data_IF_167373804305
#
_entry.id   IF_167373804305
#
_cell.length_a   1.000
_cell.length_b   1.000
_cell.length_c   1.000
_cell.angle_alpha   90.00
_cell.angle_beta   90.00
_cell.angle_gamma   90.00
#
_symmetry.space_group_name_H-M   'P 1'
#
loop_
_entity.id
_entity.type
_entity.pdbx_description
1 polymer ?
2 non-polymer ?
3 non-polymer ?
4 water ?
#
# COMPACT_ATOMS: atom_id res chain seq x y z
N UNK A 1 -21.27 -1.32 -11.69
CA UNK A 1 -20.35 -1.87 -12.72
C UNK A 1 -18.91 -1.49 -12.45
N UNK A 2 -18.03 -2.48 -12.36
CA UNK A 2 -16.59 -2.24 -12.10
C UNK A 2 -15.87 -1.88 -13.41
N UNK A 3 -14.94 -0.92 -13.32
CA UNK A 3 -13.97 -0.69 -14.38
C UNK A 3 -12.59 -0.38 -13.79
N UNK A 4 -11.56 -0.93 -14.40
CA UNK A 4 -10.18 -0.60 -13.98
C UNK A 4 -9.74 0.82 -14.32
N UNK A 5 -10.43 1.48 -15.26
CA UNK A 5 -10.12 2.86 -15.67
C UNK A 5 -11.02 3.91 -15.01
N UNK A 6 -11.77 3.53 -13.98
CA UNK A 6 -12.55 4.48 -13.17
C UNK A 6 -12.27 4.21 -11.69
N UNK A 7 -12.64 5.17 -10.83
CA UNK A 7 -12.62 4.93 -9.40
C UNK A 7 -13.90 4.23 -9.00
N UNK A 8 -13.76 3.12 -8.27
CA UNK A 8 -14.87 2.25 -7.90
C UNK A 8 -15.20 2.41 -6.42
N UNK A 9 -16.49 2.46 -6.08
CA UNK A 9 -16.87 2.56 -4.68
C UNK A 9 -16.60 1.24 -3.94
N UNK A 10 -16.71 1.26 -2.63
CA UNK A 10 -16.35 0.09 -1.84
C UNK A 10 -17.24 -1.12 -2.18
N UNK A 11 -18.55 -0.92 -2.33
CA UNK A 11 -19.44 -2.04 -2.71
C UNK A 11 -18.93 -2.72 -3.99
N UNK A 12 -18.45 -1.91 -4.93
CA UNK A 12 -17.96 -2.39 -6.22
C UNK A 12 -16.59 -3.08 -6.09
N UNK A 13 -15.68 -2.50 -5.32
CA UNK A 13 -14.38 -3.17 -5.08
C UNK A 13 -14.58 -4.49 -4.33
N UNK A 14 -15.44 -4.47 -3.31
CA UNK A 14 -15.75 -5.70 -2.56
C UNK A 14 -16.24 -6.79 -3.51
N UNK A 15 -17.23 -6.44 -4.33
CA UNK A 15 -17.79 -7.39 -5.32
C UNK A 15 -16.73 -7.86 -6.30
N UNK A 16 -15.84 -6.94 -6.70
CA UNK A 16 -14.71 -7.26 -7.58
C UNK A 16 -13.74 -8.27 -6.95
N UNK A 17 -13.44 -8.13 -5.65
CA UNK A 17 -12.57 -9.09 -4.98
C UNK A 17 -13.13 -10.52 -5.04
N UNK A 18 -14.45 -10.63 -4.92
CA UNK A 18 -15.12 -11.93 -5.02
C UNK A 18 -15.09 -12.46 -6.46
N UNK A 19 -15.46 -11.61 -7.41
CA UNK A 19 -15.52 -11.99 -8.83
C UNK A 19 -14.15 -12.32 -9.44
N UNK A 20 -13.13 -11.51 -9.16
CA UNK A 20 -11.79 -11.76 -9.70
C UNK A 20 -11.20 -13.05 -9.15
N UNK A 21 -11.56 -13.40 -7.91
CA UNK A 21 -11.12 -14.64 -7.30
C UNK A 21 -11.83 -15.82 -7.95
N UNK A 22 -13.15 -15.73 -8.11
CA UNK A 22 -13.93 -16.82 -8.73
C UNK A 22 -13.58 -17.01 -10.22
N UNK A 23 -13.22 -15.92 -10.91
CA UNK A 23 -12.81 -15.99 -12.33
C UNK A 23 -11.39 -16.57 -12.54
N UNK A 24 -10.55 -16.55 -11.49
CA UNK A 24 -9.13 -16.90 -11.61
C UNK A 24 -8.67 -17.81 -10.47
N UNK A 25 -9.34 -18.96 -10.30
CA UNK A 25 -9.06 -19.80 -9.12
C UNK A 25 -7.66 -20.41 -9.04
N UNK A 26 -6.95 -20.53 -10.17
CA UNK A 26 -5.59 -21.07 -10.19
C UNK A 26 -4.53 -20.03 -9.85
N UNK A 27 -4.93 -18.75 -9.78
CA UNK A 27 -4.03 -17.63 -9.52
C UNK A 27 -4.39 -16.77 -8.31
N UNK A 28 -5.65 -16.81 -7.86
CA UNK A 28 -6.11 -15.92 -6.78
C UNK A 28 -6.94 -16.66 -5.75
N UNK A 29 -6.64 -16.41 -4.47
CA UNK A 29 -7.54 -16.78 -3.38
C UNK A 29 -7.78 -15.53 -2.53
N UNK A 30 -8.87 -15.55 -1.78
CA UNK A 30 -9.31 -14.41 -0.99
C UNK A 30 -9.59 -14.82 0.45
N UNK A 31 -9.20 -13.95 1.38
CA UNK A 31 -9.51 -14.11 2.80
C UNK A 31 -9.85 -12.75 3.38
N UNK A 32 -10.42 -12.73 4.58
CA UNK A 32 -10.57 -11.49 5.36
C UNK A 32 -9.59 -11.59 6.52
N UNK A 33 -8.80 -10.55 6.74
CA UNK A 33 -7.80 -10.55 7.81
C UNK A 33 -8.30 -9.86 9.08
N UNK A 34 -9.50 -9.32 9.00
CA UNK A 34 -10.15 -8.73 10.16
C UNK A 34 -11.31 -7.89 9.69
N UNK A 35 -11.80 -7.07 10.61
CA UNK A 35 -12.91 -6.17 10.31
C UNK A 35 -12.51 -4.75 10.72
N UNK A 36 -13.12 -3.78 10.06
CA UNK A 36 -12.86 -2.38 10.36
C UNK A 36 -13.63 -1.96 11.62
N UNK A 37 -13.37 -0.73 12.08
CA UNK A 37 -14.19 -0.11 13.13
C UNK A 37 -15.70 -0.33 12.93
N UNK A 38 -16.18 -0.06 11.71
CA UNK A 38 -17.62 -0.19 11.40
C UNK A 38 -18.08 -1.58 11.03
N UNK A 39 -17.17 -2.55 11.03
CA UNK A 39 -17.51 -3.97 10.84
C UNK A 39 -17.41 -4.46 9.41
N UNK A 40 -16.74 -3.69 8.54
CA UNK A 40 -16.50 -4.14 7.17
C UNK A 40 -15.34 -5.13 7.09
N UNK A 41 -15.48 -6.15 6.25
CA UNK A 41 -14.42 -7.15 6.08
C UNK A 41 -13.23 -6.56 5.35
N UNK A 42 -12.04 -6.74 5.91
CA UNK A 42 -10.79 -6.29 5.29
C UNK A 42 -10.25 -7.42 4.42
N UNK A 43 -10.53 -7.36 3.13
CA UNK A 43 -10.16 -8.42 2.20
C UNK A 43 -8.71 -8.35 1.80
N UNK A 44 -8.13 -9.53 1.63
CA UNK A 44 -6.76 -9.69 1.17
C UNK A 44 -6.76 -10.75 0.08
N UNK A 45 -6.06 -10.47 -1.01
CA UNK A 45 -5.93 -11.41 -2.12
C UNK A 45 -4.52 -11.99 -2.10
N UNK A 46 -4.43 -13.29 -2.34
CA UNK A 46 -3.14 -13.97 -2.51
C UNK A 46 -3.07 -14.29 -3.99
N UNK A 47 -2.11 -13.67 -4.68
CA UNK A 47 -2.02 -13.71 -6.13
C UNK A 47 -0.75 -14.47 -6.48
N UNK A 48 -0.90 -15.59 -7.16
CA UNK A 48 0.22 -16.45 -7.50
C UNK A 48 -0.24 -17.85 -7.78
N UNK A 49 0.58 -18.58 -8.54
CA UNK A 49 0.32 -19.99 -8.79
C UNK A 49 0.82 -20.81 -7.59
N UNK A 50 -0.04 -21.69 -7.02
CA UNK A 50 0.42 -22.51 -5.89
C UNK A 50 1.73 -23.25 -6.13
N UNK A 51 2.52 -23.35 -5.08
CA UNK A 51 3.78 -24.07 -5.13
C UNK A 51 4.36 -24.18 -3.74
N UNK A 52 5.42 -24.98 -3.58
CA UNK A 52 6.00 -25.23 -2.26
C UNK A 52 6.92 -24.09 -1.78
N UNK A 53 6.79 -23.72 -0.51
CA UNK A 53 7.72 -22.80 0.16
C UNK A 53 8.01 -21.53 -0.62
N UNK A 54 6.95 -20.93 -1.14
CA UNK A 54 7.10 -19.73 -1.96
C UNK A 54 7.34 -18.52 -1.04
N UNK A 55 8.35 -17.70 -1.36
CA UNK A 55 8.43 -16.39 -0.71
C UNK A 55 7.31 -15.47 -1.17
N UNK A 56 7.10 -14.38 -0.46
CA UNK A 56 5.97 -13.50 -0.75
C UNK A 56 6.36 -12.03 -0.73
N UNK A 57 5.60 -11.23 -1.47
CA UNK A 57 5.67 -9.78 -1.42
C UNK A 57 4.30 -9.31 -0.95
N UNK A 58 4.28 -8.37 -0.01
CA UNK A 58 3.04 -7.85 0.54
C UNK A 58 2.86 -6.45 -0.01
N UNK A 59 1.70 -6.18 -0.60
CA UNK A 59 1.37 -4.83 -1.09
C UNK A 59 0.01 -4.40 -0.56
N UNK A 60 -0.06 -3.22 0.05
CA UNK A 60 -1.35 -2.64 0.43
C UNK A 60 -1.59 -1.29 -0.27
N UNK A 61 -2.87 -0.98 -0.42
CA UNK A 61 -3.35 0.29 -0.93
C UNK A 61 -4.43 0.82 -0.01
N UNK A 62 -4.74 2.09 -0.18
CA UNK A 62 -5.87 2.69 0.52
C UNK A 62 -5.71 2.87 2.01
N UNK A 63 -4.48 3.06 2.52
CA UNK A 63 -4.32 3.56 3.90
C UNK A 63 -5.11 4.85 4.10
N UNK A 64 -4.96 5.77 3.15
CA UNK A 64 -5.50 7.11 3.27
C UNK A 64 -6.67 7.26 2.33
N UNK A 65 -7.80 7.64 2.90
CA UNK A 65 -9.10 7.49 2.25
C UNK A 65 -9.20 8.27 0.95
N UNK A 66 -8.69 9.50 0.96
CA UNK A 66 -8.77 10.36 -0.21
C UNK A 66 -7.80 10.05 -1.36
N UNK A 67 -6.87 9.12 -1.16
CA UNK A 67 -5.82 8.84 -2.16
C UNK A 67 -6.32 7.77 -3.11
N UNK A 68 -7.36 8.13 -3.86
CA UNK A 68 -8.13 7.19 -4.69
C UNK A 68 -7.28 6.47 -5.74
N UNK A 69 -6.22 7.12 -6.22
CA UNK A 69 -5.33 6.47 -7.18
C UNK A 69 -4.61 5.24 -6.57
N UNK A 70 -4.39 5.24 -5.26
CA UNK A 70 -3.79 4.10 -4.55
C UNK A 70 -4.67 2.84 -4.71
N UNK A 71 -5.95 3.03 -4.41
CA UNK A 71 -6.93 1.94 -4.44
C UNK A 71 -6.99 1.39 -5.87
N UNK A 72 -7.06 2.30 -6.84
CA UNK A 72 -7.06 1.96 -8.26
C UNK A 72 -5.82 1.15 -8.65
N UNK A 73 -4.67 1.49 -8.09
CA UNK A 73 -3.46 0.74 -8.43
C UNK A 73 -3.48 -0.72 -7.99
N UNK A 74 -3.93 -1.01 -6.78
CA UNK A 74 -3.98 -2.42 -6.32
C UNK A 74 -4.85 -3.24 -7.25
N UNK A 75 -5.98 -2.66 -7.66
CA UNK A 75 -6.84 -3.31 -8.64
C UNK A 75 -6.12 -3.52 -9.98
N UNK A 76 -5.41 -2.50 -10.45
CA UNK A 76 -4.67 -2.58 -11.70
C UNK A 76 -3.59 -3.67 -11.64
N UNK A 77 -2.93 -3.80 -10.50
CA UNK A 77 -1.91 -4.83 -10.36
C UNK A 77 -2.50 -6.23 -10.57
N UNK A 78 -3.63 -6.49 -9.93
CA UNK A 78 -4.30 -7.76 -10.07
C UNK A 78 -4.76 -7.98 -11.54
N UNK A 79 -5.33 -6.93 -12.14
CA UNK A 79 -5.66 -6.94 -13.56
C UNK A 79 -4.49 -7.44 -14.43
N UNK A 80 -3.32 -6.85 -14.22
CA UNK A 80 -2.11 -7.22 -14.97
C UNK A 80 -1.67 -8.65 -14.74
N UNK A 81 -1.72 -9.09 -13.49
CA UNK A 81 -1.35 -10.45 -13.13
C UNK A 81 -2.19 -11.46 -13.90
N UNK A 82 -3.51 -11.28 -13.88
CA UNK A 82 -4.40 -12.24 -14.55
C UNK A 82 -4.35 -12.12 -16.08
N UNK A 83 -4.25 -10.91 -16.59
CA UNK A 83 -4.25 -10.69 -18.04
C UNK A 83 -2.98 -11.21 -18.73
N UNK A 84 -1.82 -10.93 -18.14
CA UNK A 84 -0.54 -11.17 -18.80
C UNK A 84 0.15 -12.46 -18.40
N UNK A 85 -0.41 -13.19 -17.43
CA UNK A 85 0.18 -14.48 -17.03
C UNK A 85 0.21 -15.42 -18.25
N UNK A 86 1.38 -15.99 -18.53
CA UNK A 86 1.60 -16.82 -19.71
C UNK A 86 2.22 -16.08 -20.90
N UNK A 87 1.91 -14.79 -21.03
CA UNK A 87 2.30 -14.01 -22.20
C UNK A 87 3.55 -13.16 -21.93
N UNK A 88 3.65 -12.58 -20.72
CA UNK A 88 4.79 -11.75 -20.34
C UNK A 88 5.69 -12.58 -19.44
N UNK A 89 6.92 -12.82 -19.89
CA UNK A 89 7.85 -13.73 -19.21
C UNK A 89 8.10 -13.39 -17.73
N UNK A 90 8.24 -12.11 -17.42
CA UNK A 90 8.57 -11.67 -16.05
C UNK A 90 7.42 -11.86 -15.08
N UNK A 91 6.26 -11.30 -15.42
CA UNK A 91 5.07 -11.49 -14.57
C UNK A 91 4.78 -12.98 -14.37
N UNK A 92 4.95 -13.80 -15.41
CA UNK A 92 4.71 -15.23 -15.28
C UNK A 92 5.67 -15.88 -14.30
N UNK A 93 6.96 -15.56 -14.42
CA UNK A 93 7.97 -16.05 -13.48
C UNK A 93 7.65 -15.58 -12.06
N UNK A 94 7.32 -14.31 -11.90
CA UNK A 94 6.97 -13.80 -10.57
C UNK A 94 5.84 -14.61 -9.92
N UNK A 95 4.77 -14.82 -10.68
CA UNK A 95 3.59 -15.50 -10.15
C UNK A 95 3.84 -16.99 -9.93
N UNK A 96 4.73 -17.58 -10.73
CA UNK A 96 5.13 -18.97 -10.52
C UNK A 96 5.99 -19.19 -9.27
N UNK A 97 6.87 -18.23 -8.97
CA UNK A 97 7.87 -18.38 -7.90
C UNK A 97 7.56 -17.65 -6.59
N UNK A 98 6.76 -16.58 -6.66
CA UNK A 98 6.38 -15.79 -5.49
C UNK A 98 4.87 -15.70 -5.39
N UNK A 99 4.39 -15.42 -4.18
CA UNK A 99 3.01 -14.99 -3.97
C UNK A 99 2.99 -13.50 -3.67
N UNK A 100 2.00 -12.79 -4.21
CA UNK A 100 1.73 -11.40 -3.86
C UNK A 100 0.50 -11.40 -2.98
N UNK A 101 0.64 -10.86 -1.78
CA UNK A 101 -0.49 -10.56 -0.93
C UNK A 101 -0.88 -9.13 -1.27
N UNK A 102 -2.08 -8.94 -1.81
CA UNK A 102 -2.56 -7.63 -2.26
C UNK A 102 -3.75 -7.25 -1.40
N UNK A 103 -3.61 -6.18 -0.63
CA UNK A 103 -4.69 -5.70 0.25
C UNK A 103 -5.27 -4.45 -0.45
N UNK A 104 -6.40 -4.60 -1.17
CA UNK A 104 -6.81 -3.50 -2.06
C UNK A 104 -7.20 -2.22 -1.36
N UNK A 105 -7.84 -2.34 -0.20
CA UNK A 105 -8.20 -1.15 0.58
C UNK A 105 -8.05 -1.47 2.07
N UNK A 106 -7.14 -0.81 2.76
CA UNK A 106 -7.03 -0.99 4.18
C UNK A 106 -8.11 -0.22 4.92
N UNK A 107 -8.17 1.09 4.67
CA UNK A 107 -9.06 2.00 5.40
C UNK A 107 -10.41 2.10 4.68
N UNK A 108 -11.15 1.01 4.77
CA UNK A 108 -12.43 0.88 4.07
C UNK A 108 -13.46 1.90 4.57
N UNK A 109 -13.52 2.09 5.88
CA UNK A 109 -14.48 3.01 6.45
C UNK A 109 -14.25 4.43 5.97
N UNK A 110 -12.98 4.87 5.96
CA UNK A 110 -12.65 6.18 5.45
C UNK A 110 -12.98 6.31 3.97
N UNK A 111 -12.67 5.26 3.20
CA UNK A 111 -12.95 5.27 1.77
C UNK A 111 -14.44 5.46 1.47
N UNK A 112 -15.28 4.69 2.17
CA UNK A 112 -16.74 4.87 2.06
C UNK A 112 -17.13 6.33 2.32
N UNK A 113 -16.58 6.90 3.38
CA UNK A 113 -16.84 8.28 3.76
C UNK A 113 -16.43 9.29 2.68
N UNK A 114 -15.32 9.03 1.96
CA UNK A 114 -14.96 9.91 0.84
C UNK A 114 -15.96 9.86 -0.31
N UNK A 115 -16.69 8.75 -0.44
CA UNK A 115 -17.72 8.62 -1.47
C UNK A 115 -19.06 9.21 -1.07
N UNK A 116 -19.39 9.15 0.22
CA UNK A 116 -20.70 9.53 0.71
C UNK A 116 -20.81 10.95 1.28
N UNK A 117 -19.72 11.46 1.89
CA UNK A 117 -19.77 12.68 2.71
C UNK A 117 -18.65 13.72 2.48
N UNK A 118 -17.40 13.27 2.37
CA UNK A 118 -16.27 14.18 2.36
C UNK A 118 -15.13 13.56 1.58
N UNK A 119 -14.97 14.05 0.35
CA UNK A 119 -13.96 13.55 -0.60
C UNK A 119 -12.53 13.66 -0.08
N UNK A 120 -12.29 14.62 0.82
CA UNK A 120 -10.93 14.90 1.34
C UNK A 120 -10.65 14.29 2.71
N UNK A 121 -11.46 13.33 3.14
CA UNK A 121 -11.18 12.61 4.37
C UNK A 121 -9.93 11.77 4.20
N UNK A 122 -9.14 11.67 5.27
CA UNK A 122 -7.85 10.97 5.28
C UNK A 122 -7.82 9.76 6.21
N UNK A 123 -8.29 9.99 7.44
CA UNK A 123 -8.08 9.07 8.56
C UNK A 123 -9.09 7.92 8.56
N UNK A 124 -9.04 7.08 9.59
CA UNK A 124 -10.08 6.07 9.81
C UNK A 124 -11.35 6.79 10.26
N UNK A 125 -12.40 6.03 10.61
CA UNK A 125 -13.65 6.62 11.10
C UNK A 125 -14.00 6.17 12.52
N UNK A 126 -12.99 5.80 13.28
CA UNK A 126 -13.16 5.44 14.68
C UNK A 126 -13.32 6.67 15.57
N UNK A 127 -13.86 6.45 16.75
CA UNK A 127 -14.06 7.51 17.74
C UNK A 127 -12.83 7.68 18.62
N UNK A 128 -12.80 8.81 19.32
CA UNK A 128 -11.73 9.16 20.24
C UNK A 128 -12.32 9.67 21.54
N UNK A 129 -11.67 9.29 22.65
CA UNK A 129 -12.13 9.66 23.98
C UNK A 129 -12.08 11.18 24.17
N UNK A 130 -13.12 11.74 24.79
CA UNK A 130 -13.11 13.12 25.24
C UNK A 130 -13.28 14.19 24.18
N UNK A 131 -13.74 13.79 22.98
CA UNK A 131 -13.92 14.67 21.83
C UNK A 131 -14.92 14.04 20.86
N UNK A 132 -15.55 14.85 20.02
CA UNK A 132 -16.35 14.32 18.92
C UNK A 132 -15.54 14.16 17.62
N UNK A 133 -14.28 14.59 17.61
CA UNK A 133 -13.43 14.47 16.42
C UNK A 133 -13.18 12.99 16.13
N UNK A 134 -13.22 12.66 14.85
CA UNK A 134 -13.20 11.27 14.39
C UNK A 134 -11.88 10.92 13.72
N UNK A 135 -11.38 9.73 14.03
CA UNK A 135 -10.37 9.06 13.20
C UNK A 135 -8.94 9.19 13.66
N UNK A 136 -8.14 8.22 13.22
CA UNK A 136 -6.73 8.12 13.49
C UNK A 136 -6.03 7.98 12.13
N UNK A 137 -4.84 8.55 12.01
CA UNK A 137 -4.08 8.42 10.78
C UNK A 137 -3.47 7.01 10.82
N UNK A 138 -3.89 6.11 9.91
CA UNK A 138 -3.32 4.75 9.96
C UNK A 138 -1.82 4.70 9.76
N UNK A 139 -1.27 5.67 9.00
CA UNK A 139 0.18 5.71 8.81
C UNK A 139 0.93 6.51 9.87
N UNK A 140 0.27 6.76 11.00
CA UNK A 140 0.93 7.18 12.23
C UNK A 140 0.62 6.20 13.37
N UNK A 141 0.00 5.06 13.07
CA UNK A 141 -0.54 4.16 14.11
C UNK A 141 0.29 2.87 14.30
N UNK A 142 1.42 2.77 13.63
CA UNK A 142 2.30 1.60 13.81
C UNK A 142 3.35 1.83 14.87
N UNK A 143 3.83 0.73 15.45
CA UNK A 143 4.86 0.76 16.49
C UNK A 143 6.28 1.02 15.95
N UNK A 144 6.49 2.26 15.51
CA UNK A 144 7.73 2.69 14.86
C UNK A 144 8.01 4.15 15.24
N UNK A 145 8.80 4.33 16.30
CA UNK A 145 8.94 5.63 16.97
C UNK A 145 7.60 6.26 17.28
N UNK A 146 6.65 5.44 17.74
CA UNK A 146 5.23 5.82 17.74
C UNK A 146 4.94 7.16 18.47
N UNK A 147 4.21 8.02 17.75
CA UNK A 147 3.71 9.34 18.17
C UNK A 147 4.74 10.39 18.51
N UNK A 148 5.88 10.31 17.85
CA UNK A 148 6.90 11.32 17.97
C UNK A 148 6.80 12.23 16.72
N UNK A 149 7.91 12.51 16.06
CA UNK A 149 7.95 13.57 15.05
C UNK A 149 6.95 13.35 13.91
N UNK A 150 6.33 14.43 13.48
CA UNK A 150 5.40 14.38 12.34
C UNK A 150 4.10 13.62 12.58
N UNK A 151 3.77 13.38 13.85
CA UNK A 151 2.53 12.74 14.26
C UNK A 151 1.95 13.63 15.34
N UNK A 152 0.63 13.79 15.36
CA UNK A 152 -0.02 14.67 16.32
C UNK A 152 -0.67 13.86 17.45
N UNK A 153 -0.65 14.43 18.65
CA UNK A 153 -1.35 13.87 19.81
C UNK A 153 -2.80 14.34 19.88
N UNK A 154 -3.21 15.23 18.98
CA UNK A 154 -4.54 15.81 19.01
C UNK A 154 -5.47 14.98 18.11
N UNK A 155 -6.53 14.36 18.69
CA UNK A 155 -7.44 13.55 17.90
C UNK A 155 -8.17 14.30 16.77
N UNK A 156 -8.22 15.63 16.85
CA UNK A 156 -8.80 16.47 15.82
C UNK A 156 -7.86 16.77 14.66
N UNK A 157 -6.62 16.28 14.71
CA UNK A 157 -5.63 16.56 13.65
C UNK A 157 -5.54 15.42 12.65
N UNK A 158 -5.10 15.78 11.44
CA UNK A 158 -5.04 14.84 10.32
C UNK A 158 -3.94 13.78 10.45
N UNK A 159 -2.92 14.03 11.28
CA UNK A 159 -1.87 13.04 11.55
C UNK A 159 -1.96 12.45 12.95
N UNK A 160 -3.17 12.43 13.52
CA UNK A 160 -3.35 11.90 14.86
C UNK A 160 -2.82 10.46 14.94
N UNK A 161 -1.98 10.18 15.95
CA UNK A 161 -1.29 8.88 16.04
C UNK A 161 -2.15 7.76 16.65
N UNK A 162 -3.32 8.11 17.18
CA UNK A 162 -4.18 7.17 17.88
C UNK A 162 -3.94 7.16 19.38
N UNK A 163 -4.73 6.36 20.08
CA UNK A 163 -4.57 6.23 21.53
C UNK A 163 -3.37 5.37 21.95
N UNK A 164 -2.90 4.53 21.04
CA UNK A 164 -1.77 3.62 21.28
C UNK A 164 -1.38 3.08 19.91
N UNK A 165 -0.16 2.58 19.76
CA UNK A 165 0.21 1.89 18.51
C UNK A 165 -0.73 0.70 18.34
N UNK A 166 -1.19 0.52 17.10
CA UNK A 166 -2.15 -0.52 16.71
C UNK A 166 -3.51 -0.45 17.42
N UNK A 167 -3.88 0.75 17.85
CA UNK A 167 -5.20 1.00 18.43
C UNK A 167 -6.32 0.77 17.42
N UNK A 168 -6.05 0.98 16.13
CA UNK A 168 -7.07 0.83 15.10
C UNK A 168 -7.18 -0.63 14.73
N UNK A 169 -8.43 -1.11 14.61
CA UNK A 169 -8.66 -2.48 14.17
C UNK A 169 -7.96 -2.80 12.84
N UNK A 170 -7.93 -1.82 11.93
CA UNK A 170 -7.35 -2.03 10.60
C UNK A 170 -5.83 -2.23 10.64
N UNK A 171 -5.14 -1.40 11.41
CA UNK A 171 -3.69 -1.53 11.52
C UNK A 171 -3.27 -2.75 12.35
N UNK A 172 -4.01 -3.05 13.40
CA UNK A 172 -3.81 -4.27 14.17
C UNK A 172 -3.94 -5.51 13.28
N UNK A 173 -4.97 -5.52 12.43
CA UNK A 173 -5.19 -6.63 11.49
C UNK A 173 -4.02 -6.81 10.50
N UNK A 174 -3.53 -5.72 9.94
CA UNK A 174 -2.42 -5.75 8.99
C UNK A 174 -1.12 -6.18 9.69
N UNK A 175 -0.83 -5.57 10.84
CA UNK A 175 0.36 -5.95 11.62
C UNK A 175 0.33 -7.41 12.10
N UNK A 176 -0.85 -7.88 12.51
CA UNK A 176 -1.02 -9.30 12.90
C UNK A 176 -0.74 -10.23 11.72
N UNK A 177 -1.26 -9.91 10.55
CA UNK A 177 -1.03 -10.74 9.38
C UNK A 177 0.46 -10.80 9.01
N UNK A 178 1.12 -9.65 9.00
CA UNK A 178 2.55 -9.61 8.66
C UNK A 178 3.38 -10.39 9.67
N UNK A 179 3.12 -10.19 10.96
CA UNK A 179 3.83 -10.93 12.02
C UNK A 179 3.64 -12.45 11.89
N UNK A 180 2.42 -12.87 11.57
CA UNK A 180 2.11 -14.28 11.38
C UNK A 180 2.73 -14.91 10.12
N UNK A 181 3.11 -14.08 9.15
CA UNK A 181 3.68 -14.56 7.89
C UNK A 181 5.08 -14.02 7.62
N UNK A 182 5.75 -13.61 8.68
CA UNK A 182 7.05 -12.96 8.57
C UNK A 182 8.12 -13.81 7.88
N UNK A 183 8.12 -15.12 8.14
CA UNK A 183 9.11 -16.00 7.53
C UNK A 183 9.03 -16.05 6.00
N UNK A 184 7.86 -15.80 5.44
CA UNK A 184 7.68 -15.83 3.98
C UNK A 184 7.73 -14.46 3.30
N UNK A 185 7.31 -13.40 4.00
CA UNK A 185 7.22 -12.07 3.40
C UNK A 185 8.61 -11.44 3.31
N UNK A 186 9.07 -11.20 2.08
CA UNK A 186 10.41 -10.68 1.82
C UNK A 186 10.44 -9.20 1.46
N UNK A 187 9.29 -8.67 1.05
CA UNK A 187 9.17 -7.26 0.72
C UNK A 187 7.80 -6.74 1.09
N UNK A 188 7.77 -5.45 1.43
CA UNK A 188 6.57 -4.74 1.84
C UNK A 188 6.46 -3.48 1.00
N UNK A 189 5.35 -3.34 0.28
CA UNK A 189 5.10 -2.22 -0.62
C UNK A 189 3.79 -1.56 -0.20
N UNK A 190 3.82 -0.27 0.09
CA UNK A 190 2.61 0.42 0.52
C UNK A 190 2.38 1.62 -0.38
N UNK A 191 1.19 1.68 -0.97
CA UNK A 191 0.88 2.60 -2.06
C UNK A 191 0.05 3.77 -1.54
N UNK A 192 0.53 4.97 -1.82
CA UNK A 192 -0.04 6.23 -1.39
C UNK A 192 -0.05 7.19 -2.58
N UNK A 193 -0.63 8.36 -2.38
CA UNK A 193 -0.41 9.51 -3.24
C UNK A 193 -0.47 10.78 -2.38
N UNK A 194 -0.04 11.95 -2.88
CA UNK A 194 0.63 12.16 -4.18
C UNK A 194 2.04 12.70 -3.92
N UNK A 195 2.74 13.00 -5.02
CA UNK A 195 4.03 13.73 -5.09
C UNK A 195 5.13 12.97 -5.85
N UNK A 196 4.87 11.76 -6.34
CA UNK A 196 5.80 11.05 -7.26
C UNK A 196 7.12 10.71 -6.58
N UNK A 197 7.05 9.77 -5.65
CA UNK A 197 8.23 9.36 -4.87
C UNK A 197 8.25 7.86 -4.62
N UNK A 198 9.46 7.33 -4.50
CA UNK A 198 9.68 5.99 -3.93
C UNK A 198 10.48 6.21 -2.65
N UNK A 199 9.85 5.96 -1.53
CA UNK A 199 10.44 6.20 -0.21
C UNK A 199 10.82 4.88 0.43
N UNK A 200 11.91 4.88 1.19
CA UNK A 200 12.25 3.72 2.03
C UNK A 200 12.61 4.21 3.44
N UNK A 201 12.88 3.30 4.37
CA UNK A 201 13.13 3.78 5.75
C UNK A 201 14.39 4.65 5.89
N UNK A 202 14.47 5.54 6.89
CA UNK A 202 13.45 5.73 7.93
C UNK A 202 12.73 7.07 7.78
N UNK A 203 11.46 7.09 8.18
CA UNK A 203 10.70 8.32 8.37
C UNK A 203 10.59 8.74 9.85
N UNK A 204 10.61 7.80 10.81
CA UNK A 204 10.39 8.17 12.22
C UNK A 204 11.52 8.89 12.88
N UNK A 205 12.73 8.78 12.33
CA UNK A 205 13.90 9.50 12.82
C UNK A 205 14.84 9.68 11.63
N UNK A 206 15.75 10.64 11.75
CA UNK A 206 16.81 10.81 10.77
C UNK A 206 17.91 9.80 11.02
N UNK A 207 17.67 8.58 10.53
CA UNK A 207 18.64 7.49 10.55
C UNK A 207 18.44 6.64 9.31
N UNK A 208 19.43 5.80 9.03
CA UNK A 208 19.43 5.03 7.78
C UNK A 208 19.43 3.55 8.09
N UNK A 209 18.76 2.77 7.22
CA UNK A 209 18.75 1.33 7.39
C UNK A 209 20.13 0.75 7.07
N UNK A 210 20.44 -0.42 7.62
CA UNK A 210 21.76 -1.02 7.42
C UNK A 210 22.07 -1.29 5.94
N UNK A 211 21.02 -1.59 5.17
CA UNK A 211 21.15 -1.82 3.73
C UNK A 211 20.75 -0.58 2.89
N UNK A 212 21.07 0.61 3.41
CA UNK A 212 20.80 1.86 2.72
C UNK A 212 21.33 1.91 1.28
N UNK A 213 22.58 1.49 1.06
CA UNK A 213 23.15 1.53 -0.29
C UNK A 213 22.31 0.70 -1.26
N UNK A 214 21.95 -0.51 -0.83
CA UNK A 214 21.12 -1.41 -1.63
C UNK A 214 19.76 -0.77 -1.96
N UNK A 215 19.07 -0.26 -0.94
CA UNK A 215 17.75 0.35 -1.13
C UNK A 215 17.83 1.59 -1.99
N UNK A 216 18.88 2.40 -1.80
CA UNK A 216 19.07 3.58 -2.62
C UNK A 216 19.24 3.24 -4.09
N UNK A 217 20.07 2.23 -4.35
CA UNK A 217 20.31 1.77 -5.73
C UNK A 217 19.06 1.18 -6.36
N UNK A 218 18.32 0.41 -5.58
CA UNK A 218 17.10 -0.22 -6.05
C UNK A 218 16.04 0.85 -6.37
N UNK A 219 15.87 1.81 -5.46
CA UNK A 219 14.88 2.88 -5.66
C UNK A 219 15.24 3.73 -6.87
N UNK A 220 16.54 4.04 -7.01
CA UNK A 220 17.05 4.82 -8.15
C UNK A 220 16.72 4.14 -9.48
N UNK A 221 17.00 2.85 -9.55
CA UNK A 221 16.71 2.06 -10.74
C UNK A 221 15.21 1.92 -11.03
N UNK A 222 14.40 1.74 -9.96
CA UNK A 222 12.95 1.66 -10.13
C UNK A 222 12.36 2.96 -10.69
N UNK A 223 12.85 4.10 -10.19
CA UNK A 223 12.45 5.41 -10.68
C UNK A 223 12.81 5.59 -12.16
N UNK A 224 14.00 5.15 -12.52
CA UNK A 224 14.47 5.22 -13.91
C UNK A 224 13.57 4.34 -14.80
N UNK A 225 13.24 3.15 -14.32
CA UNK A 225 12.36 2.24 -15.07
C UNK A 225 10.95 2.84 -15.26
N UNK A 226 10.39 3.40 -14.19
CA UNK A 226 9.10 4.09 -14.26
C UNK A 226 9.10 5.19 -15.33
N UNK A 227 10.15 6.00 -15.33
CA UNK A 227 10.27 7.11 -16.28
C UNK A 227 10.33 6.71 -17.77
N UNK A 228 10.69 5.46 -18.06
CA UNK A 228 10.83 5.02 -19.46
C UNK A 228 9.54 5.12 -20.26
N UNK A 229 8.39 4.97 -19.59
CA UNK A 229 7.12 4.89 -20.29
C UNK A 229 6.62 6.24 -20.78
N UNK A 230 6.45 7.19 -19.87
CA UNK A 230 5.88 8.51 -20.17
C UNK A 230 6.76 9.69 -19.73
N UNK A 231 7.95 9.40 -19.20
CA UNK A 231 8.85 10.45 -18.76
C UNK A 231 8.50 11.03 -17.40
N UNK A 232 7.62 10.36 -16.66
CA UNK A 232 7.16 10.88 -15.37
C UNK A 232 8.33 10.84 -14.39
N UNK A 233 8.55 11.97 -13.70
CA UNK A 233 9.74 12.15 -12.84
C UNK A 233 9.38 11.88 -11.38
N UNK A 234 10.05 10.89 -10.80
CA UNK A 234 9.91 10.56 -9.39
C UNK A 234 11.20 10.93 -8.66
N UNK A 235 11.07 11.30 -7.39
CA UNK A 235 12.23 11.37 -6.51
C UNK A 235 12.24 10.12 -5.62
N UNK A 236 13.34 9.91 -4.92
CA UNK A 236 13.47 8.72 -4.07
C UNK A 236 14.42 8.98 -2.92
N UNK A 237 14.31 8.16 -1.90
CA UNK A 237 15.28 8.15 -0.80
C UNK A 237 14.64 7.82 0.52
N UNK A 238 15.39 7.99 1.62
CA UNK A 238 14.83 7.72 2.93
C UNK A 238 13.73 8.72 3.25
N UNK A 239 12.65 8.25 3.85
CA UNK A 239 11.46 9.06 4.02
C UNK A 239 11.68 10.41 4.69
N UNK A 240 12.43 10.42 5.78
CA UNK A 240 12.55 11.64 6.61
C UNK A 240 13.09 12.83 5.83
N UNK A 241 14.04 12.57 4.91
CA UNK A 241 14.70 13.61 4.14
C UNK A 241 14.19 13.74 2.70
N UNK A 242 13.37 12.78 2.24
CA UNK A 242 12.83 12.81 0.87
C UNK A 242 11.44 13.44 0.81
N UNK A 243 10.64 13.24 1.86
CA UNK A 243 9.34 13.91 1.96
C UNK A 243 9.25 14.73 3.24
N UNK A 244 9.33 14.08 4.40
CA UNK A 244 9.32 14.76 5.71
C UNK A 244 9.45 13.68 6.77
N UNK A 245 9.89 14.07 7.97
CA UNK A 245 9.87 13.09 9.07
C UNK A 245 8.42 12.83 9.51
N UNK A 246 8.13 11.57 9.80
CA UNK A 246 6.80 11.17 10.26
C UNK A 246 6.93 9.82 10.92
N UNK A 247 6.55 9.76 12.20
CA UNK A 247 6.63 8.54 12.98
C UNK A 247 5.37 7.70 12.87
N UNK A 248 5.53 6.40 13.10
CA UNK A 248 4.42 5.47 13.16
C UNK A 248 3.98 4.93 11.80
N UNK A 249 4.85 5.05 10.80
CA UNK A 249 4.55 4.56 9.46
C UNK A 249 4.71 3.05 9.35
N UNK A 250 3.89 2.44 8.49
CA UNK A 250 3.93 0.99 8.30
C UNK A 250 5.23 0.50 7.63
N UNK A 251 5.77 1.27 6.69
CA UNK A 251 7.01 0.86 6.03
C UNK A 251 8.17 0.72 7.03
N UNK A 252 8.29 1.66 7.96
CA UNK A 252 9.35 1.60 8.97
C UNK A 252 9.15 0.44 9.92
N UNK A 253 7.90 0.23 10.34
CA UNK A 253 7.55 -0.87 11.22
C UNK A 253 7.89 -2.21 10.58
N UNK A 254 7.46 -2.38 9.31
CA UNK A 254 7.74 -3.58 8.53
C UNK A 254 9.24 -3.84 8.42
N UNK A 255 10.00 -2.78 8.14
CA UNK A 255 11.45 -2.89 8.05
C UNK A 255 12.07 -3.36 9.37
N UNK A 256 11.64 -2.77 10.47
CA UNK A 256 12.11 -3.16 11.81
C UNK A 256 11.70 -4.57 12.27
N UNK A 257 10.69 -5.17 11.62
CA UNK A 257 10.39 -6.60 11.76
C UNK A 257 11.39 -7.51 11.03
N UNK A 258 12.22 -6.93 10.15
CA UNK A 258 13.20 -7.67 9.39
C UNK A 258 12.90 -7.77 7.91
N UNK A 259 11.86 -7.10 7.43
CA UNK A 259 11.55 -7.11 5.99
C UNK A 259 12.45 -6.07 5.32
N UNK A 260 13.47 -6.55 4.63
CA UNK A 260 14.60 -5.72 4.20
C UNK A 260 14.29 -4.81 3.04
N UNK A 261 13.26 -5.16 2.26
CA UNK A 261 12.81 -4.34 1.13
C UNK A 261 11.44 -3.78 1.48
N UNK A 262 11.43 -2.53 1.93
CA UNK A 262 10.21 -1.90 2.42
C UNK A 262 10.11 -0.53 1.76
N UNK A 263 9.05 -0.31 0.97
CA UNK A 263 8.93 0.92 0.20
C UNK A 263 7.53 1.50 0.32
N UNK A 264 7.45 2.83 0.41
CA UNK A 264 6.21 3.57 0.26
C UNK A 264 6.27 4.28 -1.08
N UNK A 265 5.27 4.01 -1.93
CA UNK A 265 5.12 4.71 -3.20
C UNK A 265 4.17 5.89 -3.02
N UNK A 266 4.56 7.07 -3.51
CA UNK A 266 3.65 8.19 -3.65
C UNK A 266 3.42 8.37 -5.15
N UNK A 267 2.20 8.11 -5.60
CA UNK A 267 1.89 8.13 -7.03
C UNK A 267 1.63 9.56 -7.54
N UNK A 268 1.13 9.67 -8.76
CA UNK A 268 0.83 10.97 -9.37
C UNK A 268 -0.22 11.78 -8.58
N UNK A 269 -0.24 13.10 -8.70
CA UNK A 269 0.66 13.90 -9.52
C UNK A 269 1.61 14.68 -8.60
N UNK A 270 2.04 15.89 -8.98
CA UNK A 270 2.88 16.74 -8.12
C UNK A 270 2.11 17.93 -7.53
N UNK A 271 0.78 17.88 -7.60
CA UNK A 271 -0.06 18.89 -6.96
C UNK A 271 -1.06 19.61 -7.82
N UNK A 272 -1.01 19.44 -9.15
CA UNK A 272 -2.00 20.13 -10.01
C UNK A 272 -3.41 19.71 -9.61
N UNK A 273 -3.63 18.40 -9.58
CA UNK A 273 -4.88 17.81 -9.09
C UNK A 273 -4.75 17.20 -7.69
N UNK A 274 -3.53 16.82 -7.28
CA UNK A 274 -3.30 16.26 -5.94
C UNK A 274 -4.12 15.00 -5.77
N UNK A 275 -4.94 14.96 -4.72
CA UNK A 275 -5.75 13.77 -4.40
C UNK A 275 -6.89 13.52 -5.35
N UNK A 276 -7.36 14.55 -6.06
CA UNK A 276 -8.47 14.42 -6.99
C UNK A 276 -7.94 14.24 -8.41
N UNK A 277 -7.01 13.30 -8.56
CA UNK A 277 -6.43 12.97 -9.84
C UNK A 277 -7.53 12.48 -10.77
N UNK A 278 -7.64 13.03 -11.99
CA UNK A 278 -8.78 12.65 -12.82
C UNK A 278 -8.72 11.19 -13.25
N UNK A 279 -9.87 10.59 -13.46
CA UNK A 279 -9.96 9.21 -13.95
C UNK A 279 -9.19 9.00 -15.25
N UNK A 280 -9.11 10.03 -16.09
CA UNK A 280 -8.34 9.96 -17.34
C UNK A 280 -6.84 9.64 -17.16
N UNK A 281 -6.30 9.87 -15.96
CA UNK A 281 -4.92 9.51 -15.64
C UNK A 281 -4.71 8.16 -14.98
N UNK A 282 -5.78 7.41 -14.69
CA UNK A 282 -5.62 6.12 -14.01
C UNK A 282 -4.74 5.16 -14.82
N UNK A 283 -5.06 5.00 -16.10
CA UNK A 283 -4.34 4.07 -16.97
C UNK A 283 -2.83 4.34 -16.98
N UNK A 284 -2.47 5.56 -17.33
CA UNK A 284 -1.06 5.92 -17.49
C UNK A 284 -0.33 5.81 -16.14
N UNK A 285 -0.97 6.27 -15.06
CA UNK A 285 -0.36 6.19 -13.74
C UNK A 285 -0.10 4.75 -13.37
N UNK A 286 -1.10 3.90 -13.54
CA UNK A 286 -0.96 2.51 -13.16
C UNK A 286 0.07 1.78 -14.04
N UNK A 287 0.04 2.01 -15.34
CA UNK A 287 0.97 1.33 -16.23
C UNK A 287 2.44 1.70 -15.92
N UNK A 288 2.74 2.96 -15.66
CA UNK A 288 4.13 3.34 -15.36
C UNK A 288 4.54 2.77 -13.98
N UNK A 289 3.60 2.78 -13.04
CA UNK A 289 3.87 2.26 -11.70
C UNK A 289 4.16 0.75 -11.75
N UNK A 290 3.43 0.02 -12.57
CA UNK A 290 3.72 -1.39 -12.82
C UNK A 290 5.18 -1.66 -13.16
N UNK A 291 5.81 -0.78 -13.93
CA UNK A 291 7.21 -0.97 -14.30
C UNK A 291 8.12 -0.90 -13.08
N UNK A 292 7.85 0.03 -12.18
CA UNK A 292 8.63 0.14 -10.95
C UNK A 292 8.39 -1.06 -10.04
N UNK A 293 7.13 -1.50 -9.94
CA UNK A 293 6.78 -2.64 -9.06
C UNK A 293 7.41 -3.93 -9.57
N UNK A 294 7.33 -4.14 -10.87
CA UNK A 294 7.98 -5.28 -11.52
C UNK A 294 9.51 -5.21 -11.39
N UNK A 295 10.10 -4.02 -11.46
CA UNK A 295 11.55 -3.90 -11.25
C UNK A 295 11.96 -4.35 -9.85
N UNK A 296 11.23 -3.85 -8.85
CA UNK A 296 11.49 -4.19 -7.46
C UNK A 296 11.28 -5.69 -7.25
N UNK A 297 10.18 -6.22 -7.77
CA UNK A 297 9.88 -7.64 -7.66
C UNK A 297 10.98 -8.50 -8.24
N UNK A 298 11.45 -8.13 -9.43
CA UNK A 298 12.53 -8.88 -10.08
C UNK A 298 13.82 -8.86 -9.27
N UNK A 299 14.14 -7.71 -8.69
CA UNK A 299 15.28 -7.61 -7.79
C UNK A 299 15.13 -8.54 -6.59
N UNK A 300 13.97 -8.51 -5.94
CA UNK A 300 13.75 -9.33 -4.74
C UNK A 300 13.93 -10.81 -5.09
N UNK A 301 13.34 -11.21 -6.22
CA UNK A 301 13.41 -12.61 -6.67
C UNK A 301 14.84 -13.09 -6.90
N UNK A 302 15.66 -12.23 -7.49
CA UNK A 302 17.06 -12.53 -7.79
C UNK A 302 18.04 -12.35 -6.65
N UNK A 303 17.57 -11.89 -5.50
CA UNK A 303 18.43 -11.63 -4.36
C UNK A 303 17.89 -12.29 -3.09
N UNK A 304 17.28 -13.46 -3.27
CA UNK A 304 16.75 -14.26 -2.15
C UNK A 304 17.89 -14.92 -1.34
#
# INVERSE_FOLDING_TARGET
GHSYEKYNNWETIEAWTKQVTSENPDLISRTAIGTTFLGNNIYLLKVGKPGPNKPAIFMDCGFHAREWISHAFCQWFVREAVLTYGYESHMTEFLNKLDFYVLPVLNIDGYIYTWTKNRMWRKTRSTNAGTTCIGTDPNRNFDAGWCTTGASTDPCDETYCGSAAESEKETKALADFIRNNLSSIKAYLTIHSYSQMILYPYSYDYKLPENNAELNNLAKAAVKELATLYGTKYTYGPGATTIYPAAGGSDDWAYDQGIKYSFTFELRDKGRYGFILPESQIQATCEETMLAIKYVTNYVLGHL
#
